data_IF_584646871725
#
_entry.id   IF_584646871725
#
_cell.length_a   1.000
_cell.length_b   1.000
_cell.length_c   1.000
_cell.angle_alpha   90.00
_cell.angle_beta   90.00
_cell.angle_gamma   90.00
#
_symmetry.space_group_name_H-M   'P 1'
#
loop_
_entity.id
_entity.type
_entity.pdbx_description
1 polymer ?
#
# COMPACT_ATOMS: atom_id res chain seq x y z
N UNK A 1 15.42 -6.01 -12.08
CA UNK A 1 14.90 -4.36 -11.94
C UNK A 1 13.57 -4.07 -11.53
N UNK A 2 12.63 -4.98 -12.11
CA UNK A 2 11.41 -5.36 -11.73
C UNK A 2 11.09 -5.24 -10.38
N UNK A 3 11.91 -5.89 -9.32
CA UNK A 3 11.90 -6.16 -8.18
C UNK A 3 12.36 -5.15 -7.24
N UNK A 4 13.32 -3.89 -7.94
CA UNK A 4 13.82 -2.91 -6.87
C UNK A 4 12.45 -1.96 -6.97
N UNK A 5 11.93 -1.67 -8.31
CA UNK A 5 10.73 -0.87 -8.41
C UNK A 5 9.43 -1.24 -7.76
N UNK A 6 9.07 -2.35 -7.14
CA UNK A 6 8.16 -3.35 -6.37
C UNK A 6 8.47 -2.78 -5.24
N UNK A 7 9.69 -2.99 -4.91
CA UNK A 7 10.37 -2.65 -3.29
C UNK A 7 10.18 -1.03 -3.21
N UNK A 8 10.61 -0.64 -4.31
CA UNK A 8 10.41 1.37 -3.50
C UNK A 8 9.13 1.79 -3.48
N UNK A 9 8.41 1.23 -4.32
CA UNK A 9 6.84 1.59 -4.86
C UNK A 9 6.05 0.83 -2.93
N UNK A 10 5.74 -0.19 -2.57
CA UNK A 10 5.44 -0.95 -1.85
C UNK A 10 5.95 -0.57 -0.42
N UNK A 11 7.19 0.11 -0.22
CA UNK A 11 7.89 1.00 1.04
C UNK A 11 7.09 2.90 1.03
N UNK A 12 6.96 3.30 -0.21
CA UNK A 12 6.31 4.55 -0.49
C UNK A 12 4.73 4.27 0.21
N UNK A 13 4.21 3.30 -0.69
CA UNK A 13 2.86 3.05 -0.54
C UNK A 13 2.37 2.95 1.25
N UNK A 14 3.43 2.43 1.92
CA UNK A 14 3.17 1.52 3.33
C UNK A 14 3.30 3.00 4.01
N UNK A 15 4.33 3.70 4.10
CA UNK A 15 4.26 4.62 4.56
C UNK A 15 3.39 5.82 4.31
N UNK A 16 2.31 5.82 3.12
CA UNK A 16 1.38 6.53 2.68
C UNK A 16 0.12 6.04 3.41
N UNK A 17 0.10 4.43 3.79
CA UNK A 17 -1.34 4.10 4.26
C UNK A 17 -1.09 4.20 5.99
N UNK A 18 0.70 4.21 6.51
CA UNK A 18 0.34 4.43 7.75
C UNK A 18 0.40 6.26 8.32
N UNK A 19 0.89 7.29 7.32
CA UNK A 19 0.29 8.93 7.31
C UNK A 19 -0.85 8.87 7.33
N UNK A 20 -1.60 8.69 6.31
CA UNK A 20 -3.35 8.89 6.33
C UNK A 20 -4.27 8.11 7.57
N UNK A 21 -3.95 7.02 7.87
CA UNK A 21 -4.34 6.18 8.97
C UNK A 21 -3.85 5.47 10.93
N UNK A 22 -2.72 6.39 10.93
CA UNK A 22 -1.70 6.74 11.91
C UNK A 22 -1.51 4.96 12.57
N UNK A 23 -1.18 3.92 10.90
CA UNK A 23 -0.83 3.00 11.19
C UNK A 23 -1.68 1.95 10.26
N UNK A 24 -0.76 0.63 10.40
CA UNK A 24 -1.60 -0.43 9.46
C UNK A 24 -0.91 -1.51 10.17
N UNK A 25 -2.03 -3.24 10.35
CA UNK A 25 -1.82 -3.97 11.25
C UNK A 25 -0.57 -5.04 9.99
N UNK A 26 0.22 -5.93 10.92
CA UNK A 26 1.47 -6.36 10.17
C UNK A 26 1.14 -6.77 8.77
N UNK A 27 0.06 -7.63 8.96
CA UNK A 27 -0.88 -8.47 7.77
C UNK A 27 -1.06 -7.33 6.77
N UNK A 28 -1.21 -6.38 6.54
CA UNK A 28 -1.40 -5.42 6.07
C UNK A 28 -0.03 -4.84 5.29
N UNK A 29 0.93 -4.25 6.42
CA UNK A 29 2.47 -4.73 5.65
C UNK A 29 2.85 -5.60 4.69
N UNK A 30 2.94 -6.69 5.01
CA UNK A 30 2.79 -8.24 4.27
C UNK A 30 2.51 -7.69 3.14
N UNK A 31 0.87 -7.77 3.32
CA UNK A 31 0.27 -7.80 1.91
C UNK A 31 0.62 -6.54 1.00
N UNK A 32 1.26 -5.38 1.29
CA UNK A 32 1.59 -4.52 0.39
C UNK A 32 3.02 -4.69 -0.09
N UNK A 33 3.88 -5.18 0.62
CA UNK A 33 5.17 -5.83 0.37
C UNK A 33 5.19 -6.56 -0.31
N UNK A 34 4.42 -7.54 -0.54
CA UNK A 34 4.27 -8.71 -1.98
C UNK A 34 3.41 -8.27 -2.96
N UNK A 35 2.49 -7.34 -3.22
CA UNK A 35 1.75 -7.06 -3.79
C UNK A 35 2.36 -6.55 -5.40
N UNK A 36 2.24 -6.71 -6.85
CA UNK A 36 2.83 -6.18 -7.85
C UNK A 36 2.28 -4.63 -7.80
N UNK A 37 3.25 -3.98 -8.56
CA UNK A 37 3.10 -2.33 -8.88
C UNK A 37 1.52 -2.01 -9.12
N UNK A 38 0.90 -2.64 -10.29
CA UNK A 38 -0.26 -2.68 -10.95
C UNK A 38 -1.38 -2.82 -9.64
N UNK A 39 -1.39 -3.53 -8.62
CA UNK A 39 -1.93 -3.64 -7.36
C UNK A 39 -1.70 -2.34 -6.56
N UNK A 40 -0.60 -2.29 -6.58
CA UNK A 40 -0.22 -0.55 -5.45
C UNK A 40 -0.42 0.55 -6.32
N UNK A 41 -0.69 0.68 -7.56
CA UNK A 41 -0.91 1.63 -8.33
C UNK A 41 -2.47 2.07 -7.98
N UNK A 42 -3.25 0.81 -8.08
CA UNK A 42 -4.96 0.76 -7.93
C UNK A 42 -5.21 1.43 -6.62
N UNK A 43 -4.83 0.81 -5.57
CA UNK A 43 -4.86 0.54 -4.20
C UNK A 43 -4.15 2.14 -4.06
N UNK A 44 -3.29 3.29 -4.66
CA UNK A 44 -3.28 4.66 -4.58
C UNK A 44 -4.23 5.83 -4.56
N UNK A 45 -4.51 5.09 -6.02
CA UNK A 45 -5.97 5.98 -6.16
C UNK A 45 -7.13 5.49 -5.08
N UNK A 46 -7.29 4.83 -4.54
CA UNK A 46 -8.07 4.12 -3.75
C UNK A 46 -7.95 4.75 -2.22
N UNK A 47 -6.65 5.12 -1.80
CA UNK A 47 -6.11 5.81 -0.63
C UNK A 47 -6.56 7.18 -0.88
N UNK A 48 -7.00 7.40 -1.74
CA UNK A 48 -7.60 9.51 -1.82
C UNK A 48 -8.60 9.48 -0.91
N UNK A 49 -9.85 8.33 -1.30
CA UNK A 49 -11.40 8.22 -0.95
C UNK A 49 -11.34 7.46 -0.26
N UNK A 50 -10.62 6.58 0.49
CA UNK A 50 -10.95 5.28 1.26
C UNK A 50 -10.63 6.23 2.70
N UNK A 51 -12.02 5.71 3.61
CA UNK A 51 -11.80 6.17 5.06
C UNK A 51 -11.12 5.26 6.03
N UNK A 52 -11.20 3.83 5.53
CA UNK A 52 -9.92 3.21 6.42
C UNK A 52 -9.13 2.00 5.41
N UNK A 53 -7.87 1.66 6.27
CA UNK A 53 -6.73 0.84 5.70
C UNK A 53 -7.56 -0.24 4.67
N UNK A 54 -8.31 -0.99 5.83
CA UNK A 54 -9.10 -2.09 4.91
C UNK A 54 -9.86 -1.77 3.89
N UNK A 55 -10.67 -0.78 3.11
CA UNK A 55 -10.99 -0.39 2.44
C UNK A 55 -10.10 -0.24 1.07
N UNK A 56 -8.79 -0.04 1.39
CA UNK A 56 -7.60 0.26 0.06
C UNK A 56 -7.46 -1.20 -0.49
N UNK A 57 -6.88 -1.69 0.15
CA UNK A 57 -6.57 -3.04 0.07
C UNK A 57 -7.52 -4.68 -0.28
N UNK A 58 -9.27 -4.08 -0.23
CA UNK A 58 -10.35 -5.09 -0.68
C UNK A 58 -10.25 -5.46 -2.01
#
# INVERSE_FOLDING_TARGET
MQQGMQQGEAAIFSRLMKSKFGGISASMEAKISTADCDTLLLWSDRILTASTAEEVCH
#
